data_IF_450053591386
#
_entry.id   IF_450053591386
#
_cell.length_a   1.000
_cell.length_b   1.000
_cell.length_c   1.000
_cell.angle_alpha   90.00
_cell.angle_beta   90.00
_cell.angle_gamma   90.00
#
_symmetry.space_group_name_H-M   'P 1'
#
loop_
_entity.id
_entity.type
_entity.pdbx_description
1 polymer ?
#
# COMPACT_ATOMS: atom_id res chain seq x y z
N UNK A 1 -0.65 -2.70 -8.39
CA UNK A 1 -2.08 -2.29 -8.37
C UNK A 1 -2.54 -2.27 -6.99
N UNK A 2 -3.61 -1.05 -6.93
CA UNK A 2 -4.84 -0.49 -5.43
C UNK A 2 -5.88 -0.98 -5.67
N UNK A 3 -6.76 -1.10 -4.17
CA UNK A 3 -8.22 -1.22 -4.71
C UNK A 3 -8.86 0.23 -5.49
N UNK A 4 -9.77 0.15 -6.04
CA UNK A 4 -10.31 0.92 -7.02
C UNK A 4 -11.39 2.35 -5.85
N UNK A 5 -11.70 1.81 -4.61
CA UNK A 5 -12.40 2.72 -3.36
C UNK A 5 -11.06 3.42 -2.54
N UNK A 6 -9.61 2.97 -2.96
CA UNK A 6 -8.62 3.92 -2.30
C UNK A 6 -8.47 5.15 -3.15
N UNK A 7 -7.93 6.51 -2.49
CA UNK A 7 -7.91 7.86 -3.17
C UNK A 7 -6.47 8.51 -2.74
N UNK A 8 -5.86 8.96 -3.15
CA UNK A 8 -4.79 9.73 -2.80
C UNK A 8 -4.66 11.02 -2.44
N UNK A 9 -4.57 11.35 -1.15
CA UNK A 9 -4.23 12.71 -0.70
C UNK A 9 -3.24 13.18 -0.18
N UNK A 10 -3.00 14.80 -0.96
CA UNK A 10 -1.89 15.09 -1.00
C UNK A 10 -1.26 16.23 0.27
N UNK A 11 -2.05 15.98 1.64
CA UNK A 11 -2.01 17.00 2.34
C UNK A 11 -0.22 16.63 3.05
N UNK A 12 -0.14 17.19 4.30
CA UNK A 12 1.23 17.15 4.85
C UNK A 12 1.42 16.00 5.05
N UNK A 13 0.89 15.12 5.58
CA UNK A 13 1.31 13.50 5.23
C UNK A 13 0.43 12.59 4.17
N UNK A 14 1.20 12.46 2.33
CA UNK A 14 0.22 12.12 1.98
C UNK A 14 0.34 10.67 2.21
N UNK A 15 -1.14 10.21 1.66
CA UNK A 15 -1.81 8.91 2.29
C UNK A 15 -2.28 8.42 1.26
N UNK A 16 -2.69 7.42 1.07
CA UNK A 16 -4.02 6.34 0.61
C UNK A 16 -4.87 6.49 1.30
N UNK A 17 -6.72 6.78 1.31
CA UNK A 17 -7.35 5.98 2.43
C UNK A 17 -8.59 5.67 1.57
N UNK A 18 -9.27 4.70 1.77
CA UNK A 18 -10.66 4.07 1.03
C UNK A 18 -11.29 5.64 1.59
N UNK A 19 -12.39 5.55 0.94
CA UNK A 19 -13.81 6.41 0.51
C UNK A 19 -14.47 6.42 1.81
N UNK A 20 -14.36 5.32 2.99
CA UNK A 20 -14.84 5.15 4.08
C UNK A 20 -14.37 5.41 5.53
N UNK A 21 -13.28 5.92 5.10
CA UNK A 21 -11.95 6.18 5.73
C UNK A 21 -11.82 5.12 7.17
N UNK A 22 -11.82 3.59 6.57
CA UNK A 22 -11.65 3.23 7.86
C UNK A 22 -10.35 2.23 7.64
N UNK A 23 -9.53 2.69 5.64
CA UNK A 23 -8.21 2.23 5.78
C UNK A 23 -7.07 3.10 5.36
N UNK A 24 -5.99 3.26 5.98
CA UNK A 24 -5.43 4.50 6.12
C UNK A 24 -3.85 3.87 5.73
N UNK A 25 -3.35 3.75 4.40
CA UNK A 25 -1.59 3.93 3.97
C UNK A 25 -0.91 4.95 3.83
N UNK A 26 0.07 4.88 4.69
CA UNK A 26 1.41 6.18 4.77
C UNK A 26 2.53 5.54 5.42
N UNK A 27 3.37 6.62 5.29
CA UNK A 27 4.92 6.07 5.48
C UNK A 27 4.47 5.35 6.69
N UNK A 28 5.42 4.55 6.86
CA UNK A 28 5.63 3.92 8.00
C UNK A 28 4.56 2.77 8.61
N UNK A 29 3.43 2.41 7.84
CA UNK A 29 2.35 1.55 7.29
C UNK A 29 3.02 -0.07 7.07
N UNK A 30 2.71 -0.88 7.91
CA UNK A 30 3.07 -2.16 7.35
C UNK A 30 2.00 -2.68 6.60
N UNK A 31 2.24 -3.55 5.38
CA UNK A 31 1.68 -3.88 4.25
C UNK A 31 1.61 -5.03 4.09
N UNK A 32 0.65 -5.87 3.70
CA UNK A 32 0.72 -7.30 3.17
C UNK A 32 0.44 -7.06 1.80
N UNK A 33 1.21 -7.43 0.78
CA UNK A 33 0.91 -7.12 -0.82
C UNK A 33 1.70 -8.79 -1.31
N UNK A 34 0.86 -9.03 -2.43
CA UNK A 34 1.53 -9.81 -3.74
C UNK A 34 2.31 -9.58 -4.21
N UNK A 35 3.54 -10.06 -4.74
CA UNK A 35 4.55 -9.34 -6.02
C UNK A 35 3.59 -10.09 -7.56
N UNK A 36 3.90 -9.63 -8.53
CA UNK A 36 3.05 -9.94 -9.53
C UNK A 36 4.15 -9.87 -10.82
N UNK A 37 4.90 -8.96 -10.55
CA UNK A 37 6.44 -8.72 -11.73
C UNK A 37 7.63 -8.28 -10.63
N UNK A 38 8.41 -9.17 -11.18
CA UNK A 38 10.19 -9.10 -10.76
C UNK A 38 10.92 -8.34 -11.96
N UNK A 39 11.55 -7.41 -11.77
CA UNK A 39 12.89 -6.88 -12.98
C UNK A 39 14.19 -7.55 -11.80
N UNK A 40 14.72 -7.91 -12.58
CA UNK A 40 16.40 -8.10 -11.78
C UNK A 40 17.32 -7.59 -12.94
N UNK A 41 18.00 -6.83 -12.06
CA UNK A 41 19.48 -5.49 -12.60
C UNK A 41 20.63 -6.81 -11.83
N UNK A 42 22.09 -5.89 -12.25
CA UNK A 42 22.68 -6.84 -11.87
C UNK A 42 23.04 -6.85 -10.28
N UNK A 43 22.79 -5.67 -9.57
CA UNK A 43 22.74 -5.35 -8.30
C UNK A 43 21.84 -5.40 -7.57
N UNK A 44 20.53 -5.46 -7.84
CA UNK A 44 19.21 -5.33 -7.66
C UNK A 44 18.15 -6.02 -7.56
N UNK A 45 17.35 -6.26 -7.09
CA UNK A 45 15.94 -6.78 -7.80
C UNK A 45 14.65 -5.62 -7.28
N UNK A 46 13.91 -5.21 -8.38
CA UNK A 46 12.90 -4.79 -8.13
C UNK A 46 11.54 -5.12 -8.37
N UNK A 47 10.53 -5.35 -7.26
CA UNK A 47 9.26 -6.04 -7.37
C UNK A 47 8.15 -4.56 -7.73
N UNK A 48 6.71 -5.28 -8.61
CA UNK A 48 5.44 -4.68 -8.14
C UNK A 48 4.74 -4.92 -7.64
N UNK A 49 4.00 -4.29 -6.64
CA UNK A 49 3.27 -5.25 -5.58
C UNK A 49 1.65 -5.00 -6.28
N UNK A 50 0.71 -5.87 -5.78
CA UNK A 50 -0.51 -5.69 -5.88
C UNK A 50 -1.07 -5.97 -4.39
N UNK A 51 -2.15 -5.25 -4.09
CA UNK A 51 -2.89 -5.43 -3.21
C UNK A 51 -4.81 -5.01 -3.43
N UNK A 52 -4.85 -5.51 -4.38
CA UNK A 52 -6.43 -5.52 -5.06
C UNK A 52 -7.39 -7.06 -4.80
N UNK A 53 -6.25 -8.07 -4.31
CA UNK A 53 -7.00 -9.12 -3.98
C UNK A 53 -7.19 -9.40 -2.43
N UNK A 54 -8.12 -10.40 -1.84
CA UNK A 54 -8.35 -10.59 -0.98
C UNK A 54 -7.62 -10.70 0.21
N UNK A 55 -7.22 -10.29 1.49
CA UNK A 55 -6.62 -10.36 2.58
C UNK A 55 -5.62 -9.91 2.18
N UNK A 56 -5.52 -8.87 1.03
CA UNK A 56 -3.88 -7.98 1.28
C UNK A 56 -4.47 -6.64 1.75
N UNK A 57 -3.56 -5.69 1.80
CA UNK A 57 -3.80 -4.34 2.60
C UNK A 57 -3.03 -4.02 3.75
N UNK A 58 -3.26 -3.29 4.81
CA UNK A 58 -2.77 -2.73 6.18
C UNK A 58 -2.59 -3.87 7.23
N UNK A 59 -1.42 -4.28 7.59
CA UNK A 59 -1.52 -4.85 9.21
C UNK A 59 -1.59 -4.42 9.83
N UNK A 60 -0.65 -2.91 10.44
CA UNK A 60 -0.52 -2.30 11.17
C UNK A 60 -0.57 -0.38 10.46
N UNK A 61 -1.24 0.31 11.43
CA UNK A 61 -0.84 1.81 11.13
C UNK A 61 -0.25 1.95 12.31
N UNK A 62 0.70 3.02 12.20
CA UNK A 62 1.72 3.98 13.08
C UNK A 62 0.74 5.09 13.63
N UNK A 63 -0.27 5.02 13.39
CA UNK A 63 -1.41 6.15 13.88
C UNK A 63 -2.25 5.68 14.81
N UNK A 64 -2.75 4.30 14.88
CA UNK A 64 -3.60 3.94 15.45
C UNK A 64 -3.37 3.30 17.19
N UNK A 65 -2.30 3.99 17.63
CA UNK A 65 -1.52 3.62 18.45
C UNK A 65 -1.98 4.15 19.96
#
# INVERSE_FOLDING_TARGET
>A
MIPDDMEFQSGDVPNYTTSDGSVKIQKDSEVRLKIIGTRVDATEIFCIGTIKDDFLGVINDPSAA
#
